data_IF_470547564381
#
_entry.id   IF_470547564381
#
_cell.length_a   1.000
_cell.length_b   1.000
_cell.length_c   1.000
_cell.angle_alpha   90.00
_cell.angle_beta   90.00
_cell.angle_gamma   90.00
#
_symmetry.space_group_name_H-M   'P 1'
#
loop_
_entity.id
_entity.type
_entity.pdbx_description
1 polymer ?
#
# COMPACT_ATOMS: atom_id res chain seq x y z
N UNK A 1 24.38 0.60 -1.13
CA UNK A 1 23.69 0.59 -0.48
C UNK A 1 22.25 -0.46 -1.41
N UNK A 2 21.99 -1.59 -1.06
CA UNK A 2 20.56 -1.73 -1.51
C UNK A 2 19.44 -0.96 -1.11
N UNK A 3 18.53 -0.69 -1.86
CA UNK A 3 17.50 0.58 -1.65
C UNK A 3 16.35 -0.06 -0.41
N UNK A 4 16.60 -1.46 -0.29
CA UNK A 4 15.60 -2.05 0.81
C UNK A 4 16.23 -2.33 1.82
N UNK A 5 17.35 -1.88 2.18
CA UNK A 5 18.04 -1.85 3.50
C UNK A 5 17.58 -0.50 4.43
N UNK A 6 17.19 -0.31 5.41
CA UNK A 6 17.16 1.11 5.97
C UNK A 6 18.45 1.17 6.49
N UNK A 7 18.41 2.63 6.94
CA UNK A 7 19.87 2.99 7.26
C UNK A 7 19.53 3.06 8.99
N UNK A 8 20.52 2.65 9.63
CA UNK A 8 20.91 2.51 11.26
C UNK A 8 19.88 3.56 11.81
N UNK A 9 19.87 4.65 11.93
CA UNK A 9 18.98 5.77 12.39
C UNK A 9 17.36 5.19 12.29
N UNK A 10 17.43 4.93 10.89
CA UNK A 10 15.69 4.33 10.70
C UNK A 10 15.33 2.89 11.75
N UNK A 11 16.25 1.97 11.89
CA UNK A 11 15.84 0.81 12.21
C UNK A 11 15.78 1.05 13.65
N UNK A 12 15.97 1.72 14.62
CA UNK A 12 16.07 1.88 15.68
C UNK A 12 14.74 2.52 16.13
N UNK A 13 14.03 3.18 15.39
CA UNK A 13 12.01 3.49 15.51
C UNK A 13 11.14 2.49 14.36
N UNK A 14 11.81 1.61 13.73
CA UNK A 14 11.41 0.98 12.71
C UNK A 14 10.11 -0.26 13.51
N UNK A 15 8.59 0.09 13.20
CA UNK A 15 7.63 -1.31 13.78
C UNK A 15 7.16 -2.64 12.95
N UNK A 16 7.67 -1.77 11.94
CA UNK A 16 7.28 -2.89 10.77
C UNK A 16 8.33 -3.26 9.83
N UNK A 17 8.76 -4.56 9.49
CA UNK A 17 9.54 -4.98 8.43
C UNK A 17 8.88 -6.00 7.52
N UNK A 18 9.29 -6.03 6.31
CA UNK A 18 9.09 -7.06 5.36
C UNK A 18 10.41 -7.97 5.29
N UNK A 19 10.09 -9.12 4.82
CA UNK A 19 10.79 -10.19 4.77
C UNK A 19 10.62 -10.83 3.26
N UNK A 20 11.31 -11.31 2.20
CA UNK A 20 11.48 -11.95 1.21
C UNK A 20 11.37 -13.71 1.62
N UNK A 21 10.83 -14.17 0.91
CA UNK A 21 10.84 -15.68 1.22
C UNK A 21 10.64 -16.17 -0.52
N UNK A 22 12.09 -17.04 -0.80
CA UNK A 22 11.91 -17.61 -1.66
C UNK A 22 11.52 -19.62 -1.54
N UNK A 23 10.63 -19.58 -2.16
CA UNK A 23 10.42 -21.61 -2.55
C UNK A 23 10.84 -21.76 -3.40
N UNK A 24 11.61 -23.18 -3.13
CA UNK A 24 12.10 -24.04 -4.49
C UNK A 24 10.86 -24.57 -5.08
N UNK A 25 9.43 -25.09 -4.58
CA UNK A 25 8.42 -25.41 -5.38
C UNK A 25 7.25 -23.89 -5.38
N UNK A 26 7.09 -23.53 -6.85
CA UNK A 26 6.18 -22.94 -6.62
C UNK A 26 4.60 -22.69 -6.19
N UNK A 27 4.18 -24.27 -5.51
CA UNK A 27 2.87 -24.64 -5.34
C UNK A 27 3.34 -24.27 -3.63
N UNK A 28 4.08 -24.41 -3.37
CA UNK A 28 4.49 -23.95 -1.36
C UNK A 28 4.50 -22.23 -1.91
N UNK A 29 4.56 -21.34 -2.23
CA UNK A 29 4.10 -20.08 -2.41
C UNK A 29 3.06 -19.82 -2.66
N UNK A 30 2.00 -20.68 -3.50
CA UNK A 30 0.74 -20.95 -3.75
C UNK A 30 -0.02 -21.19 -2.66
N UNK A 31 0.29 -22.34 -1.91
CA UNK A 31 -0.44 -22.39 -0.55
C UNK A 31 -0.08 -21.46 0.58
N UNK A 32 1.05 -20.75 0.16
CA UNK A 32 1.12 -19.42 1.65
C UNK A 32 0.03 -17.98 1.11
N UNK A 33 -0.12 -17.96 -0.10
CA UNK A 33 -0.76 -16.96 -1.05
C UNK A 33 -2.53 -17.44 -0.79
N UNK A 34 -2.66 -18.51 -0.49
CA UNK A 34 -4.30 -18.69 -0.43
C UNK A 34 -4.58 -18.48 0.91
N UNK A 35 -3.48 -18.52 1.81
CA UNK A 35 -3.47 -18.47 3.65
C UNK A 35 -4.31 -17.50 3.79
N UNK A 36 -6.02 -17.42 4.19
CA UNK A 36 -6.60 -16.44 4.31
C UNK A 36 -6.04 -15.18 5.26
N UNK A 37 -5.10 -15.44 6.37
CA UNK A 37 -4.46 -14.47 7.03
C UNK A 37 -2.95 -14.47 6.94
N UNK A 38 -2.58 -15.08 5.78
CA UNK A 38 -0.92 -15.01 5.63
C UNK A 38 -0.03 -15.74 6.62
N UNK A 39 1.12 -15.85 6.46
CA UNK A 39 1.85 -16.30 8.13
C UNK A 39 1.72 -15.82 8.91
N UNK A 40 1.57 -17.01 10.20
CA UNK A 40 1.91 -16.93 11.19
C UNK A 40 3.41 -16.55 11.96
N UNK A 41 3.71 -15.54 12.50
CA UNK A 41 5.06 -15.16 12.86
C UNK A 41 4.72 -14.44 14.10
N UNK A 42 5.92 -14.85 15.33
CA UNK A 42 5.68 -14.10 16.66
C UNK A 42 4.29 -13.85 17.22
N UNK A 43 3.25 -14.80 17.15
CA UNK A 43 2.12 -14.48 17.82
C UNK A 43 1.09 -13.57 17.38
N UNK A 44 1.46 -12.74 15.63
CA UNK A 44 0.84 -11.97 14.55
C UNK A 44 0.56 -13.08 13.18
N UNK A 45 -0.46 -12.43 12.54
CA UNK A 45 -0.73 -12.78 11.25
C UNK A 45 -0.09 -11.82 10.44
N UNK A 46 1.15 -12.23 9.62
CA UNK A 46 1.67 -11.48 8.69
C UNK A 46 1.42 -11.85 7.24
N UNK A 47 0.53 -10.42 6.34
CA UNK A 47 0.35 -10.79 5.46
C UNK A 47 1.55 -11.24 4.06
N UNK A 48 0.86 -12.05 3.25
CA UNK A 48 1.39 -12.38 2.44
C UNK A 48 1.50 -11.53 0.90
N UNK A 49 2.22 -11.61 -0.28
CA UNK A 49 2.03 -11.36 -1.18
C UNK A 49 3.19 -11.94 -2.24
N UNK A 50 2.81 -11.70 -3.47
CA UNK A 50 3.56 -12.11 -4.42
C UNK A 50 4.62 -11.37 -4.53
N UNK A 51 6.02 -11.41 -4.41
CA UNK A 51 7.04 -10.41 -4.58
C UNK A 51 6.68 -10.04 -6.75
N UNK A 52 6.80 -8.67 -6.42
CA UNK A 52 7.52 -7.99 -7.94
C UNK A 52 7.77 -6.76 -7.65
N UNK A 53 9.32 -6.57 -8.68
CA UNK A 53 10.49 -5.71 -7.92
C UNK A 53 10.15 -4.43 -8.59
N UNK A 54 9.24 -4.53 -9.35
CA UNK A 54 8.19 -3.00 -9.37
C UNK A 54 7.03 -2.86 -8.73
N UNK A 55 6.52 -2.27 -7.94
CA UNK A 55 5.19 -1.91 -7.67
C UNK A 55 4.07 -1.19 -8.21
N UNK A 56 3.46 -1.65 -9.04
CA UNK A 56 2.38 -1.29 -9.66
C UNK A 56 1.95 0.30 -8.70
N UNK A 57 2.10 1.41 -9.76
CA UNK A 57 1.67 2.95 -9.08
C UNK A 57 0.17 2.63 -8.98
N UNK A 58 -0.23 2.97 -7.59
CA UNK A 58 -1.36 2.91 -7.22
C UNK A 58 -1.91 4.30 -7.00
N UNK A 59 -3.09 4.84 -7.84
CA UNK A 59 -3.59 6.24 -7.94
C UNK A 59 -4.22 5.99 -6.07
N UNK A 60 -3.78 6.81 -5.23
CA UNK A 60 -5.07 7.20 -4.16
C UNK A 60 -6.39 7.41 -4.32
N UNK A 61 -7.42 6.89 -4.29
CA UNK A 61 -8.71 7.18 -4.91
C UNK A 61 -9.29 8.60 -3.54
N UNK A 62 -8.54 8.51 -2.77
CA UNK A 62 -9.03 9.66 -1.16
C UNK A 62 -7.96 11.00 -1.72
N UNK A 63 -6.75 10.87 -1.99
CA UNK A 63 -6.20 12.56 -2.67
C UNK A 63 -5.33 12.54 -3.88
N UNK A 64 -6.09 11.50 -4.64
CA UNK A 64 -5.13 11.41 -6.30
C UNK A 64 -3.81 11.38 -6.21
N UNK A 65 -3.04 11.78 -5.17
CA UNK A 65 -1.31 11.15 -5.00
C UNK A 65 -1.24 9.96 -5.61
N UNK A 66 0.01 9.30 -5.94
CA UNK A 66 0.73 8.59 -6.45
C UNK A 66 1.85 8.13 -5.73
N UNK A 67 1.96 8.69 -4.46
CA UNK A 67 2.53 8.19 -3.42
C UNK A 67 2.40 7.02 -2.56
N UNK A 68 1.40 7.01 -2.40
CA UNK A 68 0.68 5.89 -1.50
C UNK A 68 -0.24 5.73 -1.64
N UNK A 69 -0.69 4.49 -1.70
CA UNK A 69 -2.05 3.62 -1.50
C UNK A 69 -3.35 4.55 -0.95
N UNK A 70 -4.49 4.01 -1.44
CA UNK A 70 -5.85 4.20 -0.53
C UNK A 70 -5.84 4.12 0.74
N UNK A 71 -5.22 2.64 1.26
CA UNK A 71 -5.47 2.51 2.50
C UNK A 71 -4.84 2.99 3.74
N UNK A 72 -4.00 4.11 3.08
CA UNK A 72 -2.55 4.75 4.14
C UNK A 72 -2.66 5.85 3.81
N UNK A 73 -4.27 6.10 2.97
CA UNK A 73 -3.94 7.84 2.59
C UNK A 73 -4.78 8.75 4.48
N UNK A 74 -3.76 9.22 5.15
CA UNK A 74 -4.05 9.78 5.80
C UNK A 74 -4.99 11.19 5.77
N UNK A 75 -5.35 11.68 4.97
CA UNK A 75 -6.07 12.71 4.70
C UNK A 75 -7.57 12.89 4.97
N UNK A 76 -8.25 13.10 5.64
CA UNK A 76 -9.63 13.13 6.52
C UNK A 76 -10.30 13.81 5.25
N UNK A 77 -10.20 14.44 4.40
CA UNK A 77 -11.55 14.67 3.59
C UNK A 77 -10.83 14.54 2.43
N UNK A 78 -11.87 13.66 1.25
CA UNK A 78 -11.18 13.86 -0.36
C UNK A 78 -10.85 14.58 -1.15
N UNK A 79 -9.99 14.58 -1.73
CA UNK A 79 -9.67 15.46 -3.19
C UNK A 79 -11.03 15.57 -4.09
N UNK A 80 -11.33 16.66 -4.78
CA UNK A 80 -12.27 16.00 -6.09
C UNK A 80 -11.36 15.96 -7.01
N UNK A 81 -11.23 15.20 -7.63
CA UNK A 81 -10.92 14.97 -9.33
C UNK A 81 -10.97 16.07 -9.95
N UNK A 82 -11.92 17.11 -10.12
CA UNK A 82 -12.15 17.77 -10.93
C UNK A 82 -12.14 19.50 -10.69
N UNK A 83 -11.89 19.69 -9.54
CA UNK A 83 -11.14 20.86 -8.93
C UNK A 83 -10.03 20.56 -8.06
N UNK A 84 -9.23 19.96 -7.72
CA UNK A 84 -8.41 19.63 -6.51
C UNK A 84 -9.42 19.79 -4.78
N UNK A 85 -10.47 20.70 -4.81
CA UNK A 85 -11.09 20.72 -3.61
C UNK A 85 -11.44 19.74 -2.45
N UNK A 86 -11.48 20.47 -1.14
CA UNK A 86 -11.70 19.60 -0.14
C UNK A 86 -13.23 18.90 0.10
N UNK A 87 -13.25 18.33 -1.28
CA UNK A 87 -15.09 17.36 -1.06
C UNK A 87 -15.03 16.16 -2.38
N UNK A 88 -16.04 15.36 -2.07
CA UNK A 88 -16.21 14.59 -2.93
C UNK A 88 -16.28 14.53 -4.23
N UNK A 89 -15.96 14.15 -5.26
CA UNK A 89 -16.60 14.29 -6.54
C UNK A 89 -18.21 14.86 -6.85
N UNK A 90 -18.81 13.72 -6.38
CA UNK A 90 -20.56 13.81 -6.53
C UNK A 90 -20.44 15.02 -5.53
N UNK A 91 -20.13 15.89 -5.27
CA UNK A 91 -20.11 17.10 -4.32
C UNK A 91 -20.05 18.14 -5.22
N UNK A 92 -19.08 18.26 -6.43
CA UNK A 92 -18.91 19.23 -7.55
C UNK A 92 -19.84 19.98 -8.18
N UNK A 93 -19.77 20.75 -7.90
CA UNK A 93 -20.53 22.00 -8.17
C UNK A 93 -19.62 22.53 -9.56
N UNK A 94 -19.99 22.32 -10.93
CA UNK A 94 -19.23 23.17 -12.21
C UNK A 94 -19.71 24.00 -12.57
N UNK A 95 -19.37 24.94 -12.40
CA UNK A 95 -19.39 26.78 -12.56
C UNK A 95 -19.83 26.63 -14.15
N UNK A 96 -19.03 25.77 -15.22
CA UNK A 96 -19.14 26.46 -16.66
C UNK A 96 -20.61 24.98 -17.27
N UNK A 97 -20.66 24.03 -16.32
CA UNK A 97 -21.93 23.31 -16.55
C UNK A 97 -23.18 23.39 -16.54
N UNK A 98 -23.63 24.79 -15.81
CA UNK A 98 -24.73 25.11 -15.03
C UNK A 98 -25.83 25.49 -16.58
#
# INVERSE_FOLDING_TARGET
EPRWLCSASTLQVKQHSSILLTFENPSDADRLLHTDRGAMMYGRFARASRYTDVKPVRQCRRCWSLDHPTSDCKRRDPACRLCAGNHHERQHNCAQCQ
#
